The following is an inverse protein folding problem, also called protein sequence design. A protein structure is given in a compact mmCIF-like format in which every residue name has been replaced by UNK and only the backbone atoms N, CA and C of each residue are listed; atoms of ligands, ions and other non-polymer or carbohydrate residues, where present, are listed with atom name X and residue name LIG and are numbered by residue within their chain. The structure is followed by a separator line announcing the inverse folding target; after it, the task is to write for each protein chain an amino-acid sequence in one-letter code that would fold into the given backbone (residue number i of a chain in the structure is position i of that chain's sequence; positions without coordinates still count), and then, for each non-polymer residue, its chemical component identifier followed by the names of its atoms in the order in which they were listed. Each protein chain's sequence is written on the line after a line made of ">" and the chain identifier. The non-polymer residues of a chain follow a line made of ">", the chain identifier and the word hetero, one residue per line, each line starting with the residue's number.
data_IF_001764411087
#
_entry.id   IF_001764411087
#
_cell.length_a   1.000
_cell.length_b   1.000
_cell.length_c   1.000
_cell.angle_alpha   90.00
_cell.angle_beta   90.00
_cell.angle_gamma   90.00
#
_symmetry.space_group_name_H-M   'P 1'
#
loop_
_entity.id
_entity.type
_entity.pdbx_description
1 polymer ?
#
# COMPACT_ATOMS: atom_id res chain seq x y z
N UNK A 1 -63.65 2.21 7.34
CA UNK A 1 -64.09 1.23 6.59
C UNK A 1 -62.93 0.76 5.55
N UNK A 2 -62.85 -0.22 5.29
CA UNK A 2 -63.09 -1.75 5.57
C UNK A 2 -61.33 -1.88 4.82
N UNK A 3 -60.96 -3.43 5.69
CA UNK A 3 -60.77 -4.27 6.24
C UNK A 3 -60.69 -5.28 5.43
N UNK A 4 -59.72 -5.84 4.79
CA UNK A 4 -60.05 -7.43 4.19
C UNK A 4 -58.57 -7.77 4.35
N UNK A 5 -57.71 -8.71 5.12
CA UNK A 5 -57.87 -10.36 5.20
C UNK A 5 -57.15 -11.24 4.62
N UNK A 6 -56.37 -11.87 4.61
CA UNK A 6 -56.18 -13.39 4.18
C UNK A 6 -55.84 -13.82 3.01
N UNK A 7 -55.04 -14.74 2.69
CA UNK A 7 -55.03 -16.16 3.25
C UNK A 7 -53.60 -16.64 3.07
N UNK A 8 -53.30 -17.70 4.18
CA UNK A 8 -52.04 -18.39 3.81
C UNK A 8 -52.37 -19.68 2.82
N UNK A 9 -51.38 -20.53 2.45
CA UNK A 9 -51.60 -21.69 2.60
C UNK A 9 -50.24 -22.35 2.27
N UNK A 10 -49.91 -23.62 3.48
CA UNK A 10 -48.87 -24.36 3.49
C UNK A 10 -49.44 -25.67 2.64
N UNK A 11 -47.88 -25.86 2.24
CA UNK A 11 -47.99 -27.59 1.66
C UNK A 11 -46.57 -27.85 2.20
N UNK A 12 -46.73 -29.07 2.93
CA UNK A 12 -46.01 -30.01 3.92
C UNK A 12 -45.08 -31.03 3.13
N UNK A 13 -44.24 -31.13 3.06
CA UNK A 13 -43.28 -32.58 3.13
C UNK A 13 -42.37 -33.43 2.32
N UNK A 14 -41.49 -33.65 2.33
CA UNK A 14 -41.03 -35.11 3.09
C UNK A 14 -39.40 -35.10 2.91
N UNK A 15 -39.38 -35.70 4.05
CA UNK A 15 -38.29 -36.57 5.40
C UNK A 15 -37.61 -37.44 4.19
N UNK A 16 -35.84 -37.67 4.45
CA UNK A 16 -35.22 -39.12 4.25
C UNK A 16 -34.29 -38.78 5.31
N UNK A 17 -34.37 -39.10 6.42
CA UNK A 17 -33.13 -39.20 7.65
C UNK A 17 -31.62 -40.19 7.13
N UNK A 18 -30.46 -39.79 7.03
CA UNK A 18 -29.66 -40.52 7.65
C UNK A 18 -28.60 -40.11 8.62
N UNK A 19 -29.29 -40.92 9.83
CA UNK A 19 -28.42 -40.63 10.60
C UNK A 19 -27.11 -41.36 11.34
N UNK A 20 -25.66 -41.05 11.05
CA UNK A 20 -24.78 -41.65 11.68
C UNK A 20 -24.49 -41.14 12.69
N UNK A 21 -24.56 -42.06 14.18
CA UNK A 21 -23.62 -42.23 15.30
C UNK A 21 -22.01 -42.06 15.44
N UNK A 22 -21.18 -41.08 15.68
CA UNK A 22 -19.86 -41.55 16.00
C UNK A 22 -19.74 -41.31 17.88
N UNK A 23 -19.37 -42.04 18.27
CA UNK A 23 -19.14 -42.59 19.61
C UNK A 23 -18.59 -41.02 20.14
N UNK A 24 -18.85 -40.68 21.15
CA UNK A 24 -17.87 -40.24 22.26
C UNK A 24 -16.52 -40.93 22.87
N UNK A 25 -15.52 -40.62 23.12
CA UNK A 25 -14.22 -41.47 23.80
C UNK A 25 -13.13 -40.33 24.08
N UNK A 26 -13.40 -39.69 25.19
CA UNK A 26 -12.40 -39.49 26.08
C UNK A 26 -10.73 -39.09 25.59
N UNK A 27 -10.78 -37.81 26.14
CA UNK A 27 -9.74 -36.87 26.27
C UNK A 27 -8.15 -37.87 26.46
N UNK A 28 -6.92 -37.74 25.80
CA UNK A 28 -5.95 -37.86 26.13
C UNK A 28 -5.37 -36.59 26.67
N UNK A 29 -4.50 -37.07 28.23
CA UNK A 29 -3.67 -36.63 28.87
C UNK A 29 -2.36 -36.01 27.61
N UNK A 30 -1.75 -35.02 27.61
CA UNK A 30 -0.33 -34.62 27.28
C UNK A 30 0.66 -34.75 27.72
N UNK A 31 1.17 -35.94 27.15
CA UNK A 31 2.73 -36.28 27.81
C UNK A 31 4.23 -35.62 26.65
N UNK A 32 4.71 -34.38 27.31
CA UNK A 32 5.90 -34.03 26.52
C UNK A 32 6.87 -35.05 25.61
N UNK A 33 6.25 -35.54 24.28
CA UNK A 33 7.13 -36.42 23.29
C UNK A 33 8.38 -35.52 23.44
N UNK A 34 9.89 -35.92 23.74
CA UNK A 34 11.05 -35.99 22.86
C UNK A 34 11.31 -36.03 21.54
N UNK A 35 12.14 -35.37 20.80
CA UNK A 35 12.53 -35.14 19.45
C UNK A 35 12.72 -36.57 19.40
N UNK A 36 12.68 -38.01 18.80
CA UNK A 36 13.18 -38.87 18.39
C UNK A 36 12.72 -39.17 16.68
N UNK A 37 13.89 -38.97 15.89
CA UNK A 37 14.04 -39.51 14.76
C UNK A 37 13.39 -40.61 14.04
N UNK A 38 12.37 -40.19 13.57
CA UNK A 38 11.89 -42.09 12.79
C UNK A 38 12.42 -41.93 11.04
N UNK A 39 13.57 -42.81 11.21
CA UNK A 39 14.17 -43.21 10.42
C UNK A 39 12.99 -44.54 9.92
N UNK A 40 12.62 -44.14 8.16
CA UNK A 40 11.84 -45.50 7.64
C UNK A 40 12.92 -45.70 6.76
N UNK A 41 12.93 -46.92 6.90
CA UNK A 41 13.66 -48.29 5.88
C UNK A 41 13.00 -48.38 4.64
N UNK A 42 12.99 -48.00 3.43
CA UNK A 42 12.96 -48.57 2.32
C UNK A 42 13.41 -50.16 2.24
N UNK A 43 12.20 -50.78 1.61
CA UNK A 43 12.77 -52.11 1.32
C UNK A 43 14.30 -52.52 0.51
N UNK A 44 14.74 -51.46 0.07
CA UNK A 44 16.37 -51.61 -0.63
C UNK A 44 17.63 -51.39 -0.19
N UNK A 45 17.80 -51.21 1.25
CA UNK A 45 18.50 -50.77 1.97
C UNK A 45 19.63 -49.18 1.33
N UNK A 46 19.03 -48.69 0.71
CA UNK A 46 20.05 -47.90 0.90
C UNK A 46 19.40 -46.59 1.33
N UNK A 47 20.65 -45.62 1.95
CA UNK A 47 20.10 -44.59 3.45
C UNK A 47 20.24 -43.34 2.37
N UNK A 48 18.35 -43.02 2.11
CA UNK A 48 18.13 -41.28 1.60
C UNK A 48 18.39 -41.08 2.45
N UNK A 49 20.00 -39.92 2.44
CA UNK A 49 20.08 -38.69 2.90
C UNK A 49 19.15 -37.50 2.47
N UNK A 50 18.24 -37.55 3.62
CA UNK A 50 17.58 -35.97 3.31
C UNK A 50 18.85 -35.37 3.42
N UNK A 51 19.17 -34.33 2.37
CA UNK A 51 19.94 -33.20 2.23
C UNK A 51 19.11 -32.09 3.03
N UNK A 52 19.33 -31.86 4.26
CA UNK A 52 18.26 -30.25 4.79
C UNK A 52 19.23 -29.34 3.53
N UNK A 53 18.28 -29.04 2.26
CA UNK A 53 17.83 -27.65 2.19
C UNK A 53 17.90 -26.74 3.00
N UNK A 54 19.73 -26.29 3.01
CA UNK A 54 20.34 -25.00 3.84
C UNK A 54 18.97 -23.71 3.02
N UNK A 55 18.63 -23.07 4.03
CA UNK A 55 17.11 -22.11 3.01
C UNK A 55 18.25 -20.93 2.68
N UNK A 56 17.71 -20.98 1.32
CA UNK A 56 18.21 -20.19 0.45
C UNK A 56 19.41 -18.78 1.27
N UNK A 57 20.30 -18.56 1.05
CA UNK A 57 21.18 -17.34 1.43
C UNK A 57 19.98 -16.42 1.44
N UNK A 58 19.15 -15.30 2.22
CA UNK A 58 18.89 -13.99 1.40
C UNK A 58 20.10 -12.75 0.84
N UNK A 59 19.62 -12.48 -0.41
CA UNK A 59 20.13 -11.52 -1.04
C UNK A 59 20.70 -10.39 -0.04
N UNK A 60 21.87 -9.79 -0.06
CA UNK A 60 22.12 -8.60 1.20
C UNK A 60 21.79 -7.52 0.98
N UNK A 61 21.82 -6.64 1.88
CA UNK A 61 21.27 -5.30 2.08
C UNK A 61 22.04 -4.61 0.92
N UNK A 62 21.74 -3.69 -0.38
CA UNK A 62 22.59 -3.11 -0.73
C UNK A 62 23.59 -2.08 -0.43
N UNK A 63 25.22 -2.16 -0.41
CA UNK A 63 26.11 -1.87 -0.07
C UNK A 63 26.34 -0.01 0.08
N UNK A 64 25.73 0.13 -0.93
CA UNK A 64 26.04 1.87 -0.90
C UNK A 64 24.82 2.43 -0.01
N UNK A 65 23.21 1.61 0.57
CA UNK A 65 22.41 2.07 0.91
C UNK A 65 22.20 1.70 2.30
N UNK A 66 23.32 0.85 2.69
CA UNK A 66 24.17 0.47 4.12
C UNK A 66 24.75 1.48 4.61
N UNK A 67 26.21 2.10 3.48
CA UNK A 67 26.84 3.64 3.96
C UNK A 67 26.11 4.67 4.19
N UNK A 68 24.62 4.69 3.60
CA UNK A 68 24.06 5.98 4.20
C UNK A 68 23.32 5.72 5.17
N UNK A 69 23.12 4.52 5.51
CA UNK A 69 21.65 4.15 6.60
C UNK A 69 22.84 4.25 7.80
N UNK A 70 24.21 4.15 7.93
CA UNK A 70 25.50 4.29 9.23
C UNK A 70 25.47 5.76 8.90
N UNK A 71 25.49 6.90 7.66
CA UNK A 71 26.06 7.84 8.26
C UNK A 71 24.85 8.80 8.53
N UNK A 72 23.43 8.42 8.24
CA UNK A 72 22.78 9.33 8.28
C UNK A 72 21.43 8.06 9.29
N UNK A 73 21.49 7.44 10.33
CA UNK A 73 20.71 6.99 11.10
C UNK A 73 19.39 7.39 11.50
N UNK A 74 18.56 6.76 11.46
CA UNK A 74 17.19 6.95 11.11
C UNK A 74 15.87 5.86 11.08
N UNK A 75 15.24 6.14 12.31
CA UNK A 75 14.26 5.03 12.51
C UNK A 75 12.87 5.48 12.80
N UNK A 76 11.76 5.58 11.79
CA UNK A 76 10.50 6.19 12.02
C UNK A 76 10.02 5.54 13.62
N UNK A 77 9.50 6.03 14.18
CA UNK A 77 8.80 5.65 15.52
C UNK A 77 8.17 6.37 16.17
N UNK A 78 7.32 6.08 16.99
CA UNK A 78 6.17 7.08 17.90
C UNK A 78 6.39 7.38 19.28
N UNK A 79 7.64 6.85 19.35
CA UNK A 79 9.01 7.59 20.81
C UNK A 79 8.33 9.10 20.89
N UNK A 80 7.97 9.63 22.02
CA UNK A 80 7.86 11.33 22.56
C UNK A 80 7.06 11.56 21.82
N UNK A 81 6.16 10.77 21.10
CA UNK A 81 4.59 11.53 20.44
C UNK A 81 4.56 12.10 19.33
N UNK A 82 3.59 11.95 18.76
CA UNK A 82 3.44 12.41 17.54
C UNK A 82 4.51 13.74 16.46
N UNK A 83 4.09 14.70 17.63
CA UNK A 83 5.06 16.06 17.22
C UNK A 83 6.66 15.52 16.93
N UNK A 84 7.32 14.94 17.99
CA UNK A 84 8.49 14.62 17.92
C UNK A 84 9.04 13.82 17.00
N UNK A 85 7.85 12.94 16.30
CA UNK A 85 8.00 11.59 15.18
C UNK A 85 7.93 12.72 14.12
N UNK A 86 7.00 13.79 13.93
CA UNK A 86 7.18 14.94 12.82
C UNK A 86 8.17 15.45 12.59
N UNK A 87 8.81 15.83 13.36
CA UNK A 87 9.74 16.60 13.50
C UNK A 87 11.23 16.05 13.45
N UNK A 88 11.41 14.49 13.88
CA UNK A 88 12.51 14.35 13.37
C UNK A 88 12.43 13.91 11.81
N UNK A 89 11.25 13.55 11.48
CA UNK A 89 10.81 13.22 10.27
C UNK A 89 11.40 14.23 9.13
N UNK A 90 10.63 15.82 9.43
CA UNK A 90 11.01 17.03 8.54
C UNK A 90 12.13 17.17 8.86
N UNK A 91 13.44 16.49 10.01
CA UNK A 91 15.01 16.52 10.15
C UNK A 91 15.41 15.87 8.90
N UNK A 92 15.22 15.05 8.31
CA UNK A 92 15.85 14.19 7.59
C UNK A 92 16.40 15.23 6.56
N UNK A 93 17.89 14.76 6.13
CA UNK A 93 18.31 15.85 4.95
C UNK A 93 17.36 15.14 3.47
N UNK A 94 17.49 16.35 2.83
CA UNK A 94 16.62 15.95 1.27
C UNK A 94 17.42 16.84 0.57
N UNK A 95 17.33 16.06 -0.62
CA UNK A 95 18.64 16.49 -1.95
C UNK A 95 17.28 17.76 -2.76
N UNK A 96 17.31 18.12 -2.95
CA UNK A 96 16.58 18.98 -4.15
C UNK A 96 16.80 18.38 -5.40
N UNK A 97 15.68 17.90 -6.19
CA UNK A 97 15.74 17.19 -7.41
C UNK A 97 14.82 18.43 -8.33
N UNK A 98 15.39 17.94 -9.52
CA UNK A 98 14.29 18.95 -10.58
C UNK A 98 14.19 20.17 -10.51
N UNK A 99 15.01 21.08 -10.29
CA UNK A 99 14.56 22.45 -9.42
C UNK A 99 13.77 23.15 -10.59
N UNK A 100 13.31 22.50 -12.17
CA UNK A 100 12.84 23.32 -13.51
C UNK A 100 11.72 22.83 -13.27
N UNK A 101 11.54 21.81 -12.77
CA UNK A 101 9.91 21.59 -12.66
C UNK A 101 8.98 22.67 -11.92
N UNK A 102 7.60 22.85 -12.53
CA UNK A 102 7.11 24.55 -12.02
C UNK A 102 6.47 23.76 -11.15
N UNK A 103 6.32 24.32 -9.83
CA UNK A 103 5.43 24.08 -8.91
C UNK A 103 4.56 25.04 -8.31
N UNK A 104 3.24 25.14 -7.90
CA UNK A 104 1.92 25.60 -7.17
C UNK A 104 1.45 25.13 -6.10
N UNK A 105 1.63 25.70 -5.24
CA UNK A 105 0.66 25.73 -3.62
C UNK A 105 -1.34 25.95 -3.89
N UNK A 106 -1.74 25.31 -4.24
CA UNK A 106 -3.28 25.35 -3.73
C UNK A 106 -3.93 25.11 -2.55
N UNK A 107 -5.19 25.37 -2.98
CA UNK A 107 -6.19 24.74 -1.45
C UNK A 107 -7.30 24.76 -2.20
N UNK A 108 -8.11 23.58 -2.00
CA UNK A 108 -8.79 22.90 -2.95
C UNK A 108 -10.06 22.87 -1.28
N UNK A 109 -11.44 22.48 -1.89
CA UNK A 109 -12.87 22.10 -0.48
C UNK A 109 -12.47 21.02 -0.27
N UNK A 110 -12.72 20.31 1.01
CA UNK A 110 -12.53 19.50 1.64
C UNK A 110 -13.58 18.91 1.95
N UNK A 111 -14.01 17.80 2.84
CA UNK A 111 -15.10 17.48 3.43
C UNK A 111 -15.33 17.93 4.92
N UNK A 112 -14.11 18.07 5.34
CA UNK A 112 -13.77 18.89 6.54
C UNK A 112 -13.02 19.43 6.87
N UNK A 113 -13.00 20.68 6.00
CA UNK A 113 -12.11 22.28 5.70
C UNK A 113 -11.53 22.15 4.62
N UNK A 114 -10.74 23.24 4.37
CA UNK A 114 -9.82 23.06 2.88
C UNK A 114 -8.22 22.01 3.07
N UNK A 115 -8.34 21.60 1.76
CA UNK A 115 -7.24 20.35 1.48
C UNK A 115 -6.08 21.26 1.12
N UNK A 116 -5.23 21.96 1.40
CA UNK A 116 -3.55 21.61 0.90
C UNK A 116 -3.58 21.05 -0.35
N UNK A 117 -3.25 21.51 -1.53
CA UNK A 117 -2.01 20.88 -2.37
C UNK A 117 -0.86 21.67 -3.11
N UNK A 118 -0.16 20.62 -3.68
CA UNK A 118 0.64 21.28 -4.25
C UNK A 118 0.90 20.79 -5.99
N UNK A 119 0.95 21.35 -6.90
CA UNK A 119 0.42 20.93 -8.25
C UNK A 119 2.22 21.07 -8.53
N UNK A 120 2.61 20.09 -9.65
CA UNK A 120 4.04 19.94 -10.52
C UNK A 120 3.71 19.98 -11.60
N UNK A 121 4.39 20.79 -12.78
CA UNK A 121 4.17 20.40 -14.25
C UNK A 121 5.40 19.84 -14.67
N UNK A 122 5.40 18.93 -15.72
CA UNK A 122 6.64 18.04 -16.40
C UNK A 122 7.18 19.44 -16.78
N UNK A 123 8.59 19.53 -16.87
CA UNK A 123 9.30 20.56 -18.02
C UNK A 123 9.37 20.68 -19.14
N UNK A 124 9.23 19.38 -19.76
CA UNK A 124 8.71 19.47 -21.15
C UNK A 124 7.74 19.24 -21.81
N UNK A 125 7.09 20.73 -22.77
CA UNK A 125 6.05 20.45 -23.49
C UNK A 125 6.19 19.80 -24.56
N UNK A 126 5.69 18.85 -25.07
CA UNK A 126 5.56 17.47 -25.36
C UNK A 126 4.72 18.13 -26.84
N UNK A 127 3.50 19.60 -26.59
CA UNK A 127 2.53 19.62 -27.61
C UNK A 127 1.46 18.73 -27.71
N UNK A 128 1.54 18.34 -26.41
CA UNK A 128 0.35 17.54 -26.35
C UNK A 128 0.01 17.47 -24.59
N UNK A 129 -1.61 17.87 -24.32
CA UNK A 129 -1.72 18.28 -23.16
C UNK A 129 -1.80 16.87 -22.25
N UNK A 130 -0.50 17.04 -21.19
CA UNK A 130 0.06 15.96 -20.30
C UNK A 130 -1.50 15.01 -19.61
N UNK A 131 -0.85 13.85 -19.13
CA UNK A 131 -1.73 12.85 -18.07
C UNK A 131 -1.91 13.86 -16.81
N UNK A 132 -2.54 13.47 -16.03
CA UNK A 132 -2.84 14.32 -14.38
C UNK A 132 -2.25 12.77 -13.79
N UNK A 133 -1.57 12.62 -12.40
CA UNK A 133 -1.64 12.06 -11.51
C UNK A 133 -2.11 12.70 -10.06
N UNK A 134 -2.55 11.97 -9.03
CA UNK A 134 -2.67 12.00 -8.03
C UNK A 134 -1.83 11.77 -6.49
N UNK A 135 -0.96 12.34 -6.24
CA UNK A 135 -0.05 11.68 -5.52
C UNK A 135 -0.07 11.82 -3.82
N UNK A 136 -0.17 10.66 -3.34
CA UNK A 136 -0.45 10.59 -2.05
C UNK A 136 0.78 9.90 -1.05
N UNK A 137 1.59 10.77 -0.07
CA UNK A 137 2.28 10.90 0.40
C UNK A 137 2.51 9.69 1.56
N UNK A 138 3.41 9.09 1.86
CA UNK A 138 3.49 7.81 3.05
C UNK A 138 3.44 8.97 4.09
N UNK A 139 4.17 7.81 5.56
CA UNK A 139 4.78 8.48 6.48
C UNK A 139 3.49 7.63 7.65
N UNK A 140 2.71 6.86 7.35
CA UNK A 140 1.92 5.96 8.46
C UNK A 140 0.58 7.17 8.64
N UNK A 141 0.08 7.81 7.99
CA UNK A 141 -0.65 8.50 8.57
C UNK A 141 -0.81 9.66 9.57
N UNK A 142 0.48 9.63 9.78
CA UNK A 142 1.35 10.41 10.96
C UNK A 142 1.66 11.50 10.58
N UNK A 143 2.74 11.32 9.44
CA UNK A 143 3.91 12.10 9.25
C UNK A 143 3.91 12.67 7.53
N UNK A 144 5.08 13.65 7.16
CA UNK A 144 4.78 14.06 6.07
C UNK A 144 3.59 14.80 6.03
N UNK A 145 4.47 15.87 4.71
CA UNK A 145 3.85 17.15 4.38
C UNK A 145 4.26 17.39 2.83
N UNK A 146 3.71 18.48 2.41
CA UNK A 146 3.96 19.06 0.86
C UNK A 146 5.26 18.98 0.16
N UNK A 147 6.23 19.45 1.57
CA UNK A 147 7.32 19.99 1.71
C UNK A 147 8.59 18.79 1.56
N UNK A 148 7.71 17.93 3.03
CA UNK A 148 9.11 16.90 3.10
C UNK A 148 8.88 15.60 1.94
N UNK A 149 8.26 15.70 1.14
CA UNK A 149 7.42 15.05 -0.14
C UNK A 149 7.61 15.44 -2.06
N UNK A 150 8.17 16.63 -1.47
CA UNK A 150 8.16 17.41 -2.76
C UNK A 150 9.21 16.88 -3.58
N UNK A 151 10.30 16.25 -3.25
CA UNK A 151 11.58 15.39 -4.30
C UNK A 151 10.63 14.31 -5.06
N UNK A 152 10.03 12.90 -4.39
CA UNK A 152 9.23 12.23 -4.76
C UNK A 152 7.86 12.59 -5.81
N UNK A 153 7.66 13.82 -5.45
CA UNK A 153 6.37 14.43 -6.19
C UNK A 153 7.26 14.99 -7.96
N UNK A 154 8.25 15.35 -7.67
CA UNK A 154 8.92 16.20 -8.81
C UNK A 154 9.22 15.15 -9.69
N UNK A 155 9.84 13.83 -8.93
CA UNK A 155 9.91 12.54 -9.79
C UNK A 155 8.99 12.17 -10.29
N UNK A 156 7.83 12.09 -9.59
CA UNK A 156 6.77 11.67 -10.94
C UNK A 156 6.09 12.55 -11.46
N UNK A 157 6.02 13.84 -11.41
CA UNK A 157 6.26 14.68 -12.49
C UNK A 157 7.32 14.70 -14.10
N UNK A 158 8.40 14.35 -13.59
CA UNK A 158 9.50 14.20 -14.63
C UNK A 158 9.42 12.64 -15.01
N UNK A 159 9.47 11.90 -14.51
CA UNK A 159 9.27 9.73 -14.85
C UNK A 159 8.23 9.79 -15.75
N UNK A 160 6.70 10.60 -15.19
CA UNK A 160 5.58 10.06 -15.91
C UNK A 160 5.47 10.88 -16.61
N UNK A 161 6.13 12.04 -16.89
CA UNK A 161 5.38 13.09 -18.22
C UNK A 161 4.19 13.73 -18.09
N UNK A 162 3.87 13.90 -17.11
CA UNK A 162 2.69 14.07 -16.08
C UNK A 162 2.45 15.19 -14.98
N UNK A 163 1.05 16.05 -15.08
CA UNK A 163 1.08 17.04 -13.93
C UNK A 163 0.92 15.93 -12.91
N UNK A 164 1.78 16.17 -11.92
CA UNK A 164 1.32 15.78 -10.30
C UNK A 164 0.69 16.54 -9.12
N UNK A 165 -0.58 16.18 -8.61
CA UNK A 165 -1.05 16.67 -7.83
C UNK A 165 -0.76 16.22 -6.45
N UNK A 166 -0.20 16.35 -5.26
CA UNK A 166 0.38 16.35 -4.23
C UNK A 166 -0.46 16.64 -2.96
N UNK A 167 -1.01 16.26 -2.17
CA UNK A 167 -2.25 16.41 -1.24
C UNK A 167 -1.90 15.74 0.14
N UNK A 168 -1.55 17.17 0.50
CA UNK A 168 -1.48 17.54 1.61
C UNK A 168 -2.89 16.95 2.70
N UNK A 169 -3.84 15.71 2.98
CA UNK A 169 -4.62 14.80 3.33
C UNK A 169 -4.35 14.90 5.20
N UNK A 170 -5.44 15.36 5.97
CA UNK A 170 -5.41 14.91 7.45
C UNK A 170 -4.64 13.82 8.11
N UNK A 171 -3.72 14.15 9.60
CA UNK A 171 -3.05 13.47 9.92
C UNK A 171 -3.65 12.94 10.93
N UNK A 172 -3.67 11.04 11.12
CA UNK A 172 -3.34 11.15 12.76
C UNK A 172 -2.59 10.72 13.79
N UNK A 173 -2.44 11.18 14.98
CA UNK A 173 -3.80 10.97 15.77
C UNK A 173 -4.71 12.18 15.90
N UNK A 174 -4.45 13.38 15.34
CA UNK A 174 -5.49 14.68 15.73
C UNK A 174 -6.70 14.37 14.53
N UNK A 175 -6.62 13.20 13.41
CA UNK A 175 -7.57 13.30 12.62
C UNK A 175 -7.44 11.57 12.05
N UNK A 176 -8.33 10.92 12.93
CA UNK A 176 -7.84 9.34 12.59
C UNK A 176 -8.41 8.74 11.31
N UNK A 177 -8.74 7.91 10.98
CA UNK A 177 -9.36 6.76 10.31
C UNK A 177 -10.53 7.19 10.50
N UNK A 178 -11.50 7.75 9.17
CA UNK A 178 -11.35 7.62 7.83
C UNK A 178 -10.60 9.25 7.21
N UNK A 179 -10.41 10.04 8.31
CA UNK A 179 -9.99 11.06 7.64
C UNK A 179 -9.53 11.78 6.14
N UNK A 180 -8.12 10.96 6.72
CA UNK A 180 -7.07 10.79 5.70
C UNK A 180 -7.77 10.04 3.93
N UNK A 181 -8.56 9.05 3.94
CA UNK A 181 -9.24 8.78 3.07
C UNK A 181 -10.58 9.55 2.08
N UNK A 182 -10.94 10.38 3.16
CA UNK A 182 -11.93 11.21 2.78
C UNK A 182 -11.09 12.49 2.05
N UNK A 183 -10.61 12.67 1.97
CA UNK A 183 -9.77 13.59 1.96
C UNK A 183 -8.69 13.23 0.72
N UNK A 184 -7.98 12.01 0.60
CA UNK A 184 -7.97 11.62 -0.50
C UNK A 184 -8.66 11.76 -1.67
N UNK A 185 -9.82 10.85 -1.11
CA UNK A 185 -11.20 11.28 -2.76
C UNK A 185 -11.43 12.25 -3.20
N UNK A 186 -11.61 13.09 -2.19
CA UNK A 186 -12.31 14.23 -2.06
C UNK A 186 -11.02 15.35 -2.94
N UNK A 187 -9.79 15.01 -2.81
CA UNK A 187 -8.72 15.32 -4.04
C UNK A 187 -8.83 15.17 -5.30
N UNK A 188 -9.04 13.33 -5.25
CA UNK A 188 -9.11 12.50 -6.62
C UNK A 188 -10.10 13.45 -7.32
N UNK A 189 -11.61 13.51 -7.27
CA UNK A 189 -12.54 14.17 -7.49
C UNK A 189 -12.43 15.32 -7.67
N UNK A 190 -11.86 16.17 -7.13
CA UNK A 190 -11.89 17.57 -7.51
C UNK A 190 -10.11 17.84 -8.91
N UNK A 191 -9.57 16.70 -8.53
CA UNK A 191 -8.25 16.75 -9.95
C UNK A 191 -8.78 16.43 -11.31
N UNK A 192 -10.35 15.37 -11.09
CA UNK A 192 -10.40 14.96 -12.03
C UNK A 192 -11.44 15.84 -12.60
N UNK A 193 -11.89 16.95 -11.73
CA UNK A 193 -13.19 18.09 -12.34
C UNK A 193 -12.39 18.81 -13.12
N UNK A 194 -11.37 19.76 -12.52
CA UNK A 194 -10.34 20.33 -12.97
C UNK A 194 -9.15 20.87 -13.63
N UNK A 195 -8.69 18.82 -13.76
CA UNK A 195 -7.89 18.78 -14.82
C UNK A 195 -7.47 19.81 -16.07
N UNK A 196 -8.39 19.74 -16.78
CA UNK A 196 -8.60 21.28 -17.99
C UNK A 196 -7.57 22.06 -17.19
N UNK A 197 -8.32 22.56 -16.05
CA UNK A 197 -7.36 24.18 -15.72
C UNK A 197 -6.15 23.66 -15.05
N UNK A 198 -5.52 22.88 -14.50
CA UNK A 198 -4.27 22.39 -14.57
C UNK A 198 -3.05 22.15 -16.05
N UNK A 199 -3.96 22.07 -17.12
CA UNK A 199 -3.60 21.75 -18.36
C UNK A 199 -3.48 20.33 -18.78
N UNK A 200 -4.09 19.51 -17.90
CA UNK A 200 -4.01 18.05 -18.12
C UNK A 200 -5.12 17.85 -18.53
N UNK A 201 -5.21 16.25 -18.96
CA UNK A 201 -6.21 15.39 -19.56
C UNK A 201 -6.85 14.96 -18.26
N UNK A 202 -8.04 14.68 -18.12
CA UNK A 202 -8.98 14.26 -17.14
C UNK A 202 -8.98 12.82 -17.12
N UNK A 203 -9.27 12.10 -18.50
CA UNK A 203 -9.24 10.76 -19.40
C UNK A 203 -8.01 9.94 -18.87
N UNK A 204 -6.97 10.47 -18.40
CA UNK A 204 -5.58 10.00 -18.55
C UNK A 204 -4.92 10.47 -17.01
N UNK A 205 -6.03 9.95 -16.11
CA UNK A 205 -6.00 10.33 -14.65
C UNK A 205 -5.23 8.75 -13.90
N UNK A 206 -3.78 8.94 -13.13
CA UNK A 206 -3.59 8.12 -12.36
C UNK A 206 -3.88 8.58 -10.61
N UNK A 207 -3.68 7.15 -9.74
CA UNK A 207 -3.18 7.70 -8.78
C UNK A 207 -1.72 6.91 -8.41
N UNK A 208 -0.96 7.49 -7.11
CA UNK A 208 -0.07 7.15 -6.83
C UNK A 208 0.17 7.39 -5.87
N UNK A 209 1.07 6.34 -4.61
CA UNK A 209 0.87 6.52 -3.49
C UNK A 209 2.34 5.97 -2.84
N UNK A 210 2.89 6.52 -1.45
CA UNK A 210 3.89 5.16 -1.16
C UNK A 210 3.31 4.96 0.46
N UNK A 211 3.84 3.70 1.05
CA UNK A 211 3.17 3.26 1.93
C UNK A 211 1.93 3.53 2.75
N UNK A 212 1.66 4.12 3.56
CA UNK A 212 0.68 4.46 3.83
C UNK A 212 -0.42 5.42 2.60
N UNK A 213 0.66 6.52 1.92
CA UNK A 213 0.20 7.08 0.59
C UNK A 213 -0.64 5.79 -0.20
N UNK A 214 0.37 4.63 -0.26
CA UNK A 214 -0.07 3.68 -1.40
C UNK A 214 -1.29 3.43 -0.74
N UNK A 215 -1.60 2.85 0.16
CA UNK A 215 -2.60 2.15 0.84
C UNK A 215 -3.85 3.06 0.40
N UNK A 216 -4.24 4.39 0.74
CA UNK A 216 -5.21 5.31 0.44
C UNK A 216 -5.01 5.83 -1.23
N UNK A 217 -3.77 5.20 -1.99
CA UNK A 217 -4.12 5.19 -3.23
C UNK A 217 -4.86 3.99 -4.21
N UNK A 218 -4.64 2.80 -3.29
CA UNK A 218 -5.53 1.30 -3.10
C UNK A 218 -7.01 1.21 -3.37
N UNK A 219 -6.99 2.33 -1.84
CA UNK A 219 -8.37 2.46 -1.38
C UNK A 219 -9.18 3.55 -2.48
N UNK A 220 -8.52 5.06 -2.93
CA UNK A 220 -9.33 5.77 -3.93
C UNK A 220 -9.67 4.90 -4.93
N UNK A 221 -8.72 3.95 -5.68
CA UNK A 221 -9.17 3.29 -6.79
C UNK A 221 -10.41 2.31 -7.01
N UNK A 222 -10.81 1.90 -5.63
CA UNK A 222 -11.77 1.32 -4.98
C UNK A 222 -13.05 1.74 -5.19
N UNK A 223 -12.64 3.24 -4.49
CA UNK A 223 -14.58 4.00 -4.56
C UNK A 223 -14.47 4.80 -5.50
N UNK A 224 -13.24 4.81 -6.49
CA UNK A 224 -13.86 5.29 -7.83
C UNK A 224 -14.65 4.59 -8.52
N UNK A 225 -14.68 3.25 -8.72
CA UNK A 225 -14.57 2.26 -9.10
C UNK A 225 -16.11 1.97 -8.96
N UNK A 226 -16.13 2.10 -7.29
CA UNK A 226 -17.99 1.62 -6.53
C UNK A 226 -18.22 2.90 -6.45
N UNK A 227 -18.51 4.17 -7.02
CA UNK A 227 -18.98 5.17 -7.22
C UNK A 227 -19.48 5.43 -8.64
N UNK A 228 -18.92 4.94 -9.71
CA UNK A 228 -18.76 4.90 -11.07
C UNK A 228 -17.87 6.61 -10.91
N UNK A 229 -17.37 6.57 -10.36
CA UNK A 229 -16.55 8.33 -10.04
C UNK A 229 -15.56 8.25 -11.34
N UNK A 230 -14.45 9.33 -10.84
CA UNK A 230 -13.51 9.32 -12.08
C UNK A 230 -12.65 8.25 -12.82
N UNK A 231 -12.28 8.04 -14.13
CA UNK A 231 -11.79 6.99 -14.29
C UNK A 231 -10.32 6.68 -14.26
N UNK A 232 -9.77 6.29 -12.70
CA UNK A 232 -8.47 5.87 -13.11
C UNK A 232 -8.51 4.83 -13.92
N UNK A 233 -7.17 5.66 -14.78
CA UNK A 233 -6.15 4.67 -15.66
C UNK A 233 -5.42 3.57 -14.96
N UNK A 234 -4.88 4.05 -13.98
CA UNK A 234 -3.53 2.90 -13.51
C UNK A 234 -3.10 3.55 -12.09
N UNK A 235 -2.97 2.73 -10.89
CA UNK A 235 -2.47 3.09 -9.95
C UNK A 235 -1.35 2.30 -9.25
N UNK A 236 -0.30 3.34 -9.04
CA UNK A 236 1.10 3.11 -8.62
C UNK A 236 1.40 3.12 -7.45
N UNK A 237 1.58 1.58 -6.68
CA UNK A 237 1.60 1.34 -5.76
C UNK A 237 3.06 1.30 -4.82
N UNK A 238 3.66 1.80 -4.16
CA UNK A 238 5.31 1.70 -3.68
C UNK A 238 5.04 1.14 -2.12
N UNK A 239 5.79 0.38 -2.02
CA UNK A 239 5.88 -0.70 -0.51
C UNK A 239 4.13 -0.61 -0.08
N UNK A 240 3.09 -0.51 -0.25
CA UNK A 240 2.00 -0.32 0.21
C UNK A 240 1.33 -1.10 1.22
N UNK A 241 1.15 -0.59 2.45
CA UNK A 241 0.24 -0.96 3.50
C UNK A 241 -1.47 -1.17 2.80
N UNK A 242 -1.84 -2.68 2.64
CA UNK A 242 -2.81 -3.58 1.90
C UNK A 242 -3.85 -4.34 2.95
N UNK A 243 -2.61 -4.61 3.43
CA UNK A 243 -3.46 -6.13 4.41
C UNK A 243 -4.21 -6.06 5.82
N UNK A 244 -3.47 -5.09 6.42
CA UNK A 244 -2.87 -4.74 7.86
C UNK A 244 -2.90 -6.11 8.31
N UNK A 245 -2.08 -7.44 8.22
CA UNK A 245 -1.90 -8.38 8.83
C UNK A 245 -0.57 -8.80 9.09
N UNK A 246 -0.52 -8.48 10.36
CA UNK A 246 1.28 -8.91 11.00
C UNK A 246 1.27 -10.64 10.99
N UNK A 247 0.52 -11.28 10.95
CA UNK A 247 1.12 -12.59 10.83
C UNK A 247 2.14 -13.19 9.38
N UNK A 248 2.01 -12.18 8.62
CA UNK A 248 2.61 -12.67 7.19
C UNK A 248 4.01 -12.39 7.37
N UNK A 249 4.89 -13.37 6.41
CA UNK A 249 6.17 -13.83 7.40
C UNK A 249 6.97 -12.47 7.29
N UNK A 250 7.03 -11.36 6.77
CA UNK A 250 7.84 -10.44 6.26
C UNK A 250 7.95 -9.32 7.39
N UNK A 251 6.82 -9.69 8.61
CA UNK A 251 6.75 -8.90 9.67
C UNK A 251 7.88 -9.70 10.25
N UNK A 252 7.81 -10.85 10.60
CA UNK A 252 8.80 -11.42 11.25
C UNK A 252 10.19 -11.31 11.49
N UNK A 253 10.62 -11.63 10.43
CA UNK A 253 11.87 -11.26 9.18
C UNK A 253 12.49 -10.18 9.07
N UNK A 254 11.62 -8.82 9.16
CA UNK A 254 12.28 -7.61 9.00
C UNK A 254 11.48 -6.53 10.29
N UNK A 255 11.10 -7.51 11.01
CA UNK A 255 10.50 -6.46 12.72
C UNK A 255 12.09 -5.44 13.07
N UNK A 256 13.01 -5.68 12.85
CA UNK A 256 14.42 -4.85 13.21
C UNK A 256 14.79 -3.90 11.59
N UNK A 257 14.37 -3.88 10.82
CA UNK A 257 14.53 -3.39 9.40
C UNK A 257 14.82 -1.86 9.67
N UNK A 258 15.82 -1.17 8.81
CA UNK A 258 16.18 0.31 9.00
C UNK A 258 14.68 0.68 8.34
N UNK A 259 14.61 2.10 9.13
CA UNK A 259 13.52 2.87 8.76
C UNK A 259 12.40 2.35 9.06
N UNK A 260 11.69 1.33 8.97
CA UNK A 260 10.33 1.03 9.37
C UNK A 260 10.58 -0.51 10.05
N UNK A 261 10.61 -0.64 11.47
CA UNK A 261 10.49 -2.03 12.05
C UNK A 261 8.86 -1.80 12.52
N UNK A 262 8.54 -3.47 13.23
CA UNK A 262 7.39 -3.59 13.55
C UNK A 262 6.74 -2.84 14.58
N UNK A 263 7.61 -2.33 15.77
CA UNK A 263 7.04 -1.48 16.66
C UNK A 263 6.74 -0.14 16.07
N UNK A 264 7.13 0.30 14.91
CA UNK A 264 6.81 1.57 14.37
C UNK A 264 5.48 1.49 13.42
N UNK A 265 5.48 0.41 12.98
CA UNK A 265 3.96 -0.43 12.04
C UNK A 265 3.05 -0.25 13.25
N UNK A 266 3.08 -0.75 14.16
CA UNK A 266 1.69 -0.69 15.13
C UNK A 266 1.70 0.30 16.14
N UNK A 267 2.60 1.19 16.34
CA UNK A 267 2.58 2.78 16.66
C UNK A 267 1.98 3.46 15.65
N UNK A 268 2.33 3.54 14.77
CA UNK A 268 1.38 4.20 13.58
C UNK A 268 0.16 3.90 13.21
N UNK A 269 -0.09 2.50 13.03
CA UNK A 269 -1.47 1.62 12.73
C UNK A 269 -2.36 2.31 14.37
N UNK A 270 -1.89 1.67 15.45
CA UNK A 270 -2.66 2.35 16.37
C UNK A 270 -3.22 4.05 16.72
N UNK A 271 -1.95 4.80 16.04
CA UNK A 271 -2.63 6.50 15.57
C UNK A 271 -3.27 6.53 14.83
N UNK A 272 -3.29 5.66 13.59
CA UNK A 272 -4.58 5.93 12.22
C UNK A 272 -5.67 5.26 12.68
N UNK A 273 -5.24 3.89 13.03
CA UNK A 273 -7.08 3.23 13.58
C UNK A 273 -7.76 4.05 14.61
N UNK A 274 -7.30 4.56 15.43
CA UNK A 274 -7.69 5.44 16.53
C UNK A 274 -8.49 4.36 17.28
N UNK A 275 -9.73 4.43 18.23
CA UNK A 275 -10.74 3.71 18.24
C UNK A 275 -11.62 2.27 17.07
N UNK A 276 -11.24 1.98 16.36
CA UNK A 276 -11.79 1.43 15.15
C UNK A 276 -11.74 -0.17 16.15
N UNK A 277 -12.19 -0.62 15.78
CA UNK A 277 -12.36 -2.02 15.90
C UNK A 277 -11.42 -2.53 15.09
N UNK A 278 -10.39 -3.66 14.98
CA UNK A 278 -9.23 -3.85 14.25
C UNK A 278 -10.31 -5.54 13.63
N UNK A 279 -11.45 -6.11 14.23
CA UNK A 279 -11.59 -7.63 14.37
C UNK A 279 -12.78 -7.55 13.03
N UNK A 280 -13.24 -6.42 12.42
CA UNK A 280 -14.02 -6.30 11.30
C UNK A 280 -13.43 -4.68 10.65
N UNK A 281 -12.03 -4.86 9.82
CA UNK A 281 -11.36 -3.54 8.81
C UNK A 281 -12.45 -3.63 7.81
N UNK A 282 -12.68 -2.42 7.73
CA UNK A 282 -13.20 -2.60 6.17
C UNK A 282 -12.28 -2.00 4.76
N UNK A 283 -12.69 -2.06 3.96
CA UNK A 283 -12.01 -2.41 3.21
C UNK A 283 -11.11 -0.61 2.67
N UNK A 284 -11.60 0.47 3.04
CA UNK A 284 -11.26 1.57 3.02
C UNK A 284 -10.44 1.55 3.87
N UNK A 285 -9.88 0.87 5.20
CA UNK A 285 -8.47 0.40 5.97
C UNK A 285 -7.62 -0.27 4.93
N UNK A 286 -8.20 -1.76 4.82
CA UNK A 286 -7.58 -2.35 4.45
C UNK A 286 -7.88 -3.06 3.09
N UNK A 287 -7.49 -2.64 2.00
CA UNK A 287 -7.89 -1.97 1.04
C UNK A 287 -7.68 -4.43 0.01
N UNK A 288 -6.82 -4.81 0.80
CA UNK A 288 -7.05 -6.03 0.26
C UNK A 288 -7.86 -6.75 0.94
N UNK A 289 -8.73 -6.39 1.63
CA UNK A 289 -10.03 -6.97 2.43
C UNK A 289 -11.12 -6.83 1.51
N UNK A 290 -11.37 -5.71 0.38
CA UNK A 290 -12.47 -5.53 -0.44
C UNK A 290 -12.76 -7.31 -0.77
N UNK A 291 -14.33 -7.39 -0.67
CA UNK A 291 -15.12 -8.60 -1.48
C UNK A 291 -14.85 -9.29 -2.96
N UNK A 292 -14.42 -8.05 -3.22
CA UNK A 292 -14.38 -7.80 -5.20
C UNK A 292 -13.50 -6.52 -5.15
N UNK A 293 -12.45 -6.96 -5.97
CA UNK A 293 -11.46 -6.50 -6.56
C UNK A 293 -11.60 -6.40 -8.12
N UNK A 294 -12.49 -6.82 -8.45
CA UNK A 294 -12.81 -6.92 -9.90
C UNK A 294 -12.91 -5.57 -10.89
N UNK A 295 -12.19 -5.42 -12.19
CA UNK A 295 -12.78 -4.16 -12.23
C UNK A 295 -11.99 -2.40 -12.20
N UNK A 296 -10.93 -3.04 -11.13
CA UNK A 296 -10.04 -2.10 -10.42
C UNK A 296 -9.13 -1.47 -11.88
N UNK A 297 -8.54 -0.66 -11.74
CA UNK A 297 -7.62 -0.32 -12.37
C UNK A 297 -6.05 -1.20 -12.87
N UNK A 298 -5.53 -1.14 -13.78
CA UNK A 298 -4.01 -1.63 -13.77
C UNK A 298 -3.18 -1.71 -12.62
N UNK A 299 -2.36 -2.51 -11.97
CA UNK A 299 -1.27 -1.97 -11.33
C UNK A 299 0.15 -2.47 -11.02
N UNK A 300 1.23 -1.29 -10.80
CA UNK A 300 2.32 -1.81 -10.61
C UNK A 300 2.53 -1.25 -9.12
N UNK A 301 2.83 -2.87 -8.43
CA UNK A 301 3.26 -2.54 -6.98
C UNK A 301 4.86 -3.17 -6.74
N UNK A 302 5.51 -2.08 -5.90
CA UNK A 302 6.95 -2.21 -5.79
C UNK A 302 7.10 -2.64 -4.14
N UNK A 303 7.40 -3.58 -3.74
CA UNK A 303 8.13 -3.82 -2.59
C UNK A 303 9.58 -4.08 -2.41
N UNK A 304 10.09 -3.94 -1.16
CA UNK A 304 11.17 -4.04 -0.61
C UNK A 304 11.84 -5.60 0.25
N UNK A 305 12.79 -5.98 -0.02
CA UNK A 305 13.02 -6.77 0.61
C UNK A 305 13.40 -7.03 1.87
N UNK A 306 13.94 -5.78 2.81
CA UNK A 306 14.17 -5.52 4.05
C UNK A 306 12.96 -4.69 4.48
N UNK A 307 11.90 -5.02 4.46
CA UNK A 307 10.69 -4.20 4.42
C UNK A 307 9.46 -5.44 5.27
N UNK A 308 8.66 -4.93 6.41
CA UNK A 308 7.13 -5.96 7.32
C UNK A 308 6.68 -5.41 6.46
N UNK A 309 6.32 -4.63 5.68
CA UNK A 309 5.63 -4.35 4.66
C UNK A 309 5.42 -5.51 2.90
N UNK A 310 6.60 -6.15 2.81
CA UNK A 310 6.73 -6.53 1.90
C UNK A 310 5.62 -7.53 1.21
N UNK A 311 5.07 -8.73 2.21
CA UNK A 311 4.49 -9.61 1.76
C UNK A 311 2.93 -8.97 1.85
N UNK A 312 3.04 -7.76 2.72
CA UNK A 312 1.42 -6.95 2.44
C UNK A 312 1.41 -6.85 0.82
N UNK A 313 1.97 -6.03 0.58
CA UNK A 313 1.77 -5.29 -1.29
C UNK A 313 2.14 -6.47 -2.33
N UNK A 314 2.61 -7.44 -2.19
CA UNK A 314 2.93 -8.85 -2.51
C UNK A 314 1.36 -9.46 -2.55
N UNK A 315 0.74 -9.69 -1.43
CA UNK A 315 -0.57 -10.28 -1.28
C UNK A 315 -1.74 -9.38 -2.19
N UNK A 316 -1.14 -8.51 -2.13
CA UNK A 316 -2.33 -7.94 -2.92
C UNK A 316 -2.19 -7.63 -4.06
N UNK A 317 -1.24 -7.66 -4.94
CA UNK A 317 -1.24 -7.81 -6.22
C UNK A 317 -1.65 -9.32 -6.76
N UNK A 318 -1.42 -10.59 -5.60
CA UNK A 318 -1.88 -11.66 -6.08
C UNK A 318 -3.43 -11.64 -5.79
N UNK A 319 -4.37 -11.20 -5.32
CA UNK A 319 -5.33 -10.71 -4.95
C UNK A 319 -6.10 -9.82 -5.84
N UNK A 320 -5.24 -8.88 -6.52
CA UNK A 320 -5.81 -7.91 -8.15
C UNK A 320 -5.70 -8.96 -9.56
N UNK A 321 -4.75 -9.78 -9.38
CA UNK A 321 -4.30 -11.00 -10.16
C UNK A 321 -5.13 -12.34 -10.46
N UNK A 322 -6.14 -12.63 -8.93
CA UNK A 322 -6.92 -13.63 -8.78
C UNK A 322 -8.24 -12.94 -9.44
N UNK A 323 -8.81 -11.85 -9.15
CA UNK A 323 -10.06 -10.81 -9.86
C UNK A 323 -9.53 -10.37 -11.38
N UNK A 324 -8.58 -11.09 -11.89
CA UNK A 324 -8.12 -10.58 -13.21
C UNK A 324 -8.11 -9.20 -13.73
N UNK A 325 -7.54 -8.25 -12.77
CA UNK A 325 -6.83 -7.13 -12.71
C UNK A 325 -5.23 -7.06 -12.93
N UNK A 326 -5.06 -6.95 -14.61
CA UNK A 326 -3.89 -6.44 -14.18
C UNK A 326 -2.36 -6.18 -13.49
N UNK A 327 -1.71 -6.84 -13.10
CA UNK A 327 -1.15 -6.61 -11.52
C UNK A 327 0.31 -6.71 -11.61
N UNK A 328 1.42 -5.84 -11.87
CA UNK A 328 2.78 -6.07 -12.37
C UNK A 328 3.51 -5.84 -10.73
N UNK A 329 3.79 -7.03 -9.76
CA UNK A 329 4.95 -6.92 -8.99
C UNK A 329 6.37 -6.77 -9.45
N UNK A 330 7.01 -6.07 -8.54
CA UNK A 330 8.68 -5.64 -8.28
C UNK A 330 9.33 -6.13 -6.73
N UNK A 331 9.74 -6.72 -6.24
CA UNK A 331 10.58 -6.90 -5.01
C UNK A 331 11.94 -6.06 -5.27
N UNK A 332 11.63 -5.80 -5.16
CA UNK A 332 13.48 -4.54 -4.78
C UNK A 332 14.35 -5.18 -3.70
N UNK A 333 14.59 -6.55 -3.90
CA UNK A 333 15.28 -7.45 -2.63
C UNK A 333 16.49 -7.06 -1.79
N UNK A 334 17.09 -5.64 -2.48
CA UNK A 334 18.06 -4.96 -1.68
C UNK A 334 18.19 -3.84 -0.86
N UNK A 335 16.65 -3.87 -1.09
CA UNK A 335 16.28 -2.62 -0.35
C UNK A 335 15.41 -2.41 0.95
N UNK A 336 14.94 -1.22 1.60
CA UNK A 336 14.93 -0.84 2.55
C UNK A 336 13.14 -0.52 2.35
N UNK A 337 12.10 -0.32 2.63
CA UNK A 337 10.98 0.42 3.00
C UNK A 337 11.24 1.98 3.12
N UNK A 338 10.80 2.42 1.91
CA UNK A 338 10.98 3.95 2.24
C UNK A 338 11.79 4.34 0.94
N UNK A 339 12.55 3.37 0.13
CA UNK A 339 13.87 3.79 -0.95
C UNK A 339 13.29 4.91 -1.97
N UNK A 340 12.35 5.29 -2.24
CA UNK A 340 11.92 6.12 -2.96
C UNK A 340 12.70 7.85 -2.84
N UNK A 341 13.13 7.88 -1.13
CA UNK A 341 13.76 8.59 -0.68
C UNK A 341 15.56 8.86 -0.69
N UNK A 342 15.95 6.94 -1.33
CA UNK A 342 17.44 7.28 -1.41
C UNK A 342 17.74 7.16 -2.86
N UNK A 343 16.37 7.69 -4.07
CA UNK A 343 16.82 7.75 -4.96
C UNK A 343 17.69 8.96 -6.00
N UNK A 344 18.62 8.43 -7.05
CA UNK A 344 19.91 9.64 -6.84
C UNK A 344 20.51 9.49 -6.19
N UNK A 345 20.69 8.83 -5.14
CA UNK A 345 22.28 8.40 -4.09
C UNK A 345 22.61 6.73 -4.54
N UNK A 346 21.44 6.41 -4.33
CA UNK A 346 21.63 4.73 -4.17
C UNK A 346 21.12 4.25 -5.42
N UNK A 347 22.28 3.48 -6.53
CA UNK A 347 21.34 3.01 -7.95
C UNK A 347 20.80 2.47 -7.53
N UNK A 348 20.78 1.29 -7.09
CA UNK A 348 19.52 0.50 -6.89
C UNK A 348 18.11 1.15 -6.57
N UNK A 349 18.23 1.94 -5.59
CA UNK A 349 16.71 2.43 -5.37
C UNK A 349 16.34 3.43 -6.75
N UNK A 350 17.41 3.85 -7.50
CA UNK A 350 17.26 5.14 -8.48
C UNK A 350 16.07 4.00 -9.55
N UNK A 351 16.92 2.54 -9.84
CA UNK A 351 16.34 2.22 -10.86
C UNK A 351 15.35 1.41 -10.80
N UNK A 352 14.52 0.95 -8.91
CA UNK A 352 13.17 0.60 -8.52
C UNK A 352 12.45 1.78 -8.94
N UNK A 353 12.64 3.19 -8.91
CA UNK A 353 11.93 3.88 -9.11
C UNK A 353 11.62 4.50 -10.13
N UNK A 354 12.94 4.09 -11.14
CA UNK A 354 12.83 4.51 -12.71
C UNK A 354 11.18 3.51 -13.71
N UNK A 355 11.79 1.95 -13.10
CA UNK A 355 10.93 1.06 -13.71
C UNK A 355 9.26 1.21 -13.08
N UNK A 356 8.63 1.58 -11.93
CA UNK A 356 7.54 1.95 -11.60
C UNK A 356 7.06 3.42 -12.09
N UNK A 357 8.16 4.40 -12.32
CA UNK A 357 7.59 5.55 -13.62
C UNK A 357 7.81 5.59 -14.91
N UNK A 358 8.36 4.70 -15.31
CA UNK A 358 8.07 4.09 -16.64
C UNK A 358 6.90 3.10 -17.11
N UNK A 359 6.34 2.17 -15.65
CA UNK A 359 5.09 1.80 -16.38
C UNK A 359 3.86 2.73 -15.74
N UNK A 360 4.16 3.98 -14.92
CA UNK A 360 3.15 4.66 -15.20
C UNK A 360 2.97 5.70 -16.00
N UNK A 361 4.00 5.84 -16.61
CA UNK A 361 4.28 6.26 -18.18
C UNK A 361 3.69 5.82 -19.33
N UNK A 362 4.17 4.42 -18.94
CA UNK A 362 3.53 3.68 -20.38
C UNK A 362 2.17 3.62 -20.14
N UNK A 363 1.51 3.69 -18.82
CA UNK A 363 -0.16 3.14 -19.01
C UNK A 363 -0.78 4.37 -19.30
N UNK A 364 0.08 5.59 -19.05
CA UNK A 364 -0.80 6.96 -18.90
C UNK A 364 -0.87 7.53 -20.63
N UNK A 365 0.13 6.94 -21.28
CA UNK A 365 0.60 7.60 -22.63
C UNK A 365 0.39 6.42 -23.82
N UNK A 366 -0.03 5.65 -23.63
CA UNK A 366 -0.62 4.32 -23.76
C UNK A 366 -2.13 4.64 -25.24
N UNK A 367 -1.90 4.56 -26.29
CA UNK A 367 -3.05 5.28 -27.35
C UNK A 367 -4.15 4.42 -27.21
#
# INVERSE_FOLDING_TARGET
>A
MSAATASSTAVNALTAGCSVNWPVSSAPTIVAATKTSLVRECAYGVPMSVAEEKPASRTPLDAILLKVLEAVPFQLTTDGGVEASRQRFRDLPRRQVHPDVRTQNRTIDGPAGPIPIRVYWPPNDTGSTPPVVVFLHGGGWSVGDLDTYDGEARNHAVGAAAVVVSVQYRLAPEHPYPAAVDDAWAATQWVAAHAGELGADPDRLAVAGDSAGGNLAAVVAQLARDADGPPIRFQLLWYPATTWDTSLPSFTENANAPLLGDSAVKGLSRWYAGDLDLSDMPATLAPARAQDLAGLPPAYIAVAGYDPLRDDGARYAELLAEAGVPAQLHNAETLIHGYLGYAGVVPAATDAMDRGLSALRSALHAR
#
